data_IF_666179616544
#
_entry.id   IF_666179616544
#
_cell.length_a   1.000
_cell.length_b   1.000
_cell.length_c   1.000
_cell.angle_alpha   90.00
_cell.angle_beta   90.00
_cell.angle_gamma   90.00
#
_symmetry.space_group_name_H-M   'P 1'
#
loop_
_entity.id
_entity.type
_entity.pdbx_description
1 polymer ?
#
# COMPACT_ATOMS: atom_id res chain seq x y z
N UNK A 1 6.95 23.93 -10.54
CA UNK A 1 6.96 23.66 -8.94
C UNK A 1 8.58 24.28 -7.99
N UNK A 2 8.86 24.94 -7.43
CA UNK A 2 10.13 24.71 -6.23
C UNK A 2 10.28 23.14 -5.94
N UNK A 3 11.38 22.78 -5.99
CA UNK A 3 12.34 21.27 -5.52
C UNK A 3 12.49 22.17 -3.79
N UNK A 4 11.38 20.43 -3.98
CA UNK A 4 11.65 20.42 -1.84
C UNK A 4 12.79 19.05 -2.07
N UNK A 5 13.35 18.86 -0.78
CA UNK A 5 14.20 18.28 -0.68
C UNK A 5 13.72 17.21 0.57
N UNK A 6 14.01 16.24 0.19
CA UNK A 6 13.53 14.35 1.25
C UNK A 6 14.25 14.14 2.29
N UNK A 7 13.66 14.71 3.15
CA UNK A 7 14.35 14.96 4.43
C UNK A 7 13.52 14.36 6.04
N UNK A 8 14.00 13.29 6.52
CA UNK A 8 14.13 12.14 7.65
C UNK A 8 12.89 13.03 8.04
N UNK A 9 11.33 12.39 9.04
CA UNK A 9 10.56 12.82 9.41
C UNK A 9 10.24 11.84 10.78
N UNK A 10 9.53 12.60 11.52
CA UNK A 10 8.75 11.62 12.51
C UNK A 10 7.41 11.61 12.16
N UNK A 11 6.95 9.82 12.25
CA UNK A 11 5.84 9.11 11.53
C UNK A 11 4.86 9.20 12.92
N UNK A 12 3.80 9.69 12.76
CA UNK A 12 2.99 8.81 13.51
C UNK A 12 2.74 7.69 14.82
N UNK A 13 3.44 6.89 14.25
CA UNK A 13 3.39 5.23 14.76
C UNK A 13 5.10 5.10 15.79
N UNK A 14 5.79 6.11 15.40
CA UNK A 14 7.39 6.24 15.93
C UNK A 14 7.23 5.49 17.61
N UNK A 15 6.38 6.21 18.33
CA UNK A 15 5.86 5.54 19.37
C UNK A 15 5.30 4.09 19.38
N UNK A 16 4.56 3.91 18.90
CA UNK A 16 4.22 2.44 18.59
C UNK A 16 5.00 1.17 18.31
N UNK A 17 6.04 1.75 17.24
CA UNK A 17 6.89 0.95 16.84
C UNK A 17 8.05 0.33 17.84
N UNK A 18 8.24 1.53 18.88
CA UNK A 18 9.02 1.16 20.12
C UNK A 18 8.74 -0.19 20.71
N UNK A 19 9.51 -1.07 21.48
CA UNK A 19 9.15 -2.19 22.13
C UNK A 19 8.38 -1.90 22.96
N UNK A 20 8.07 -0.92 23.66
CA UNK A 20 6.81 -0.25 24.45
C UNK A 20 5.90 -0.10 23.97
N UNK A 21 5.68 0.59 22.76
CA UNK A 21 4.72 0.67 22.20
C UNK A 21 3.81 -0.86 21.61
N UNK A 22 4.72 -1.52 21.23
CA UNK A 22 4.52 -2.50 20.70
C UNK A 22 3.71 -4.01 21.58
N UNK A 23 4.30 -3.78 23.43
CA UNK A 23 3.61 -4.41 24.11
C UNK A 23 2.56 -4.03 24.43
N UNK A 24 2.32 -3.01 24.59
CA UNK A 24 1.21 -1.82 24.70
C UNK A 24 -0.21 -2.09 23.97
N UNK A 25 0.60 -2.38 22.88
CA UNK A 25 -0.51 -2.54 21.14
C UNK A 25 -1.15 -4.42 21.32
N UNK A 26 -0.26 -4.89 22.00
CA UNK A 26 -0.81 -6.10 22.46
C UNK A 26 -0.99 -6.56 23.48
N UNK A 27 -1.28 -6.28 24.13
CA UNK A 27 -2.18 -6.29 25.43
C UNK A 27 -3.44 -5.56 25.13
N UNK A 28 -3.65 -3.96 24.67
CA UNK A 28 -5.10 -3.88 24.13
C UNK A 28 -5.74 -4.78 23.28
N UNK A 29 -5.30 -5.53 22.24
CA UNK A 29 -5.58 -6.22 21.56
C UNK A 29 -5.87 -7.55 22.45
N UNK A 30 -5.21 -7.99 23.21
CA UNK A 30 -5.53 -8.76 24.35
C UNK A 30 -6.97 -7.76 25.26
N UNK A 31 -7.51 -7.10 25.58
CA UNK A 31 -8.56 -6.53 25.90
C UNK A 31 -8.02 -6.27 27.65
N UNK A 32 -6.20 -6.06 27.86
CA UNK A 32 -6.20 -5.68 29.14
C UNK A 32 -5.95 -4.10 29.32
N UNK A 33 -7.17 -4.01 30.54
CA UNK A 33 -7.29 -2.94 30.58
C UNK A 33 -5.94 -1.92 31.78
N UNK A 34 -4.69 -1.97 31.95
CA UNK A 34 -3.40 -1.53 32.04
C UNK A 34 -3.77 -1.24 30.48
N UNK A 35 -3.27 -1.72 29.32
CA UNK A 35 -2.59 -1.43 28.13
C UNK A 35 -3.56 -0.61 27.66
N UNK A 36 -4.83 -0.54 28.12
CA UNK A 36 -6.08 0.36 27.20
C UNK A 36 -5.63 1.57 27.58
N UNK A 37 -5.54 1.87 28.87
CA UNK A 37 -4.77 3.10 29.98
C UNK A 37 -3.90 3.26 29.27
N UNK A 38 -2.67 2.91 29.55
CA UNK A 38 -1.30 2.63 28.99
C UNK A 38 -1.72 3.40 26.84
N UNK A 39 -2.38 3.26 26.25
CA UNK A 39 -2.62 3.17 25.09
C UNK A 39 -3.29 4.32 24.87
N UNK A 40 -4.35 5.17 25.75
CA UNK A 40 -4.84 6.41 25.74
C UNK A 40 -3.82 7.55 26.11
N UNK A 41 -2.53 7.10 27.24
CA UNK A 41 -1.83 8.05 27.92
C UNK A 41 -0.77 8.30 26.30
N UNK A 42 -0.24 7.51 25.79
CA UNK A 42 0.32 7.20 24.56
C UNK A 42 0.30 8.38 23.69
N UNK A 43 -1.37 8.19 23.26
CA UNK A 43 -2.32 8.75 22.10
C UNK A 43 -2.48 10.23 22.59
N UNK A 44 -2.63 10.82 24.13
CA UNK A 44 -2.61 12.05 24.54
C UNK A 44 -1.59 12.36 24.60
N UNK A 45 0.20 12.35 25.07
CA UNK A 45 1.30 12.73 24.27
C UNK A 45 1.28 12.57 23.30
N UNK A 46 1.33 11.93 22.22
CA UNK A 46 1.17 12.01 20.88
C UNK A 46 0.50 13.19 20.19
N UNK A 47 -0.69 13.66 20.92
CA UNK A 47 -1.65 15.15 20.30
C UNK A 47 -0.97 16.17 20.96
N UNK A 48 -0.36 15.91 22.56
CA UNK A 48 -0.39 17.72 23.06
C UNK A 48 1.19 17.58 23.18
N UNK A 49 2.28 16.94 23.28
CA UNK A 49 3.56 16.67 23.54
C UNK A 49 4.49 15.93 22.51
N UNK A 50 4.00 16.11 21.47
CA UNK A 50 4.86 15.01 19.97
C UNK A 50 6.61 15.18 20.08
N UNK A 51 7.26 16.09 20.22
CA UNK A 51 8.09 16.20 20.18
C UNK A 51 9.23 15.87 21.58
N UNK A 52 8.39 16.09 22.63
CA UNK A 52 8.89 15.91 24.29
C UNK A 52 8.93 14.30 24.48
N UNK A 53 7.49 13.79 23.86
CA UNK A 53 7.67 12.44 24.33
C UNK A 53 8.72 11.55 22.88
N UNK A 54 8.64 11.60 21.73
CA UNK A 54 9.88 11.01 20.69
C UNK A 54 11.00 11.26 21.53
N UNK A 55 11.64 12.63 22.10
CA UNK A 55 12.85 12.43 22.58
C UNK A 55 13.07 11.75 23.71
N UNK A 56 11.80 11.69 24.87
CA UNK A 56 11.89 10.52 25.76
C UNK A 56 12.19 9.04 25.53
N UNK A 57 11.50 9.10 24.34
CA UNK A 57 11.24 7.46 23.76
C UNK A 57 12.80 7.20 22.76
N UNK A 58 13.67 8.21 22.71
CA UNK A 58 14.58 8.30 21.64
C UNK A 58 14.47 8.28 20.14
N UNK A 59 12.93 8.38 20.00
CA UNK A 59 12.67 7.85 18.65
C UNK A 59 13.68 8.54 17.55
N UNK A 60 13.80 7.77 16.59
CA UNK A 60 14.71 9.01 15.33
C UNK A 60 13.72 9.19 14.46
N UNK A 61 13.99 10.10 13.35
CA UNK A 61 13.26 10.85 12.09
C UNK A 61 13.88 9.48 11.19
N UNK A 62 13.21 9.13 10.07
CA UNK A 62 13.05 8.24 8.85
C UNK A 62 12.74 8.23 7.89
N UNK A 63 13.12 7.83 6.60
CA UNK A 63 12.09 8.25 5.40
C UNK A 63 11.65 6.91 5.71
N UNK A 64 10.41 6.26 5.17
CA UNK A 64 9.42 5.07 4.90
C UNK A 64 9.57 5.48 3.06
N UNK A 65 9.61 3.32 2.68
CA UNK A 65 9.38 3.29 1.05
C UNK A 65 8.61 4.00 0.58
N UNK A 66 7.06 4.29 0.85
CA UNK A 66 6.50 4.73 0.13
C UNK A 66 6.50 6.40 0.05
N UNK A 67 7.25 6.93 1.17
CA UNK A 67 7.42 8.56 0.79
C UNK A 67 8.75 8.58 -0.02
N UNK A 68 9.54 7.89 0.05
CA UNK A 68 10.79 7.94 -0.80
C UNK A 68 10.09 7.54 -2.69
N UNK A 69 9.95 6.69 -2.82
CA UNK A 69 9.18 6.13 -4.12
C UNK A 69 7.77 7.41 -4.56
N UNK A 70 7.15 7.38 -3.82
CA UNK A 70 6.13 9.28 -4.01
C UNK A 70 7.16 10.42 -4.36
N UNK A 71 8.15 10.61 -3.46
CA UNK A 71 9.13 11.54 -4.09
C UNK A 71 10.17 11.33 -5.61
N UNK A 72 10.51 10.11 -5.30
CA UNK A 72 10.63 9.92 -6.99
C UNK A 72 9.89 10.08 -7.93
N UNK A 73 9.01 9.66 -7.69
CA UNK A 73 7.61 9.71 -8.95
C UNK A 73 7.82 11.69 -8.73
N UNK A 74 7.01 12.07 -8.19
CA UNK A 74 6.75 13.25 -7.76
C UNK A 74 8.35 14.62 -9.05
N UNK A 75 9.38 13.85 -8.07
CA UNK A 75 10.92 14.55 -8.72
C UNK A 75 10.92 14.55 -10.42
N UNK A 76 10.47 13.33 -10.36
CA UNK A 76 10.34 13.04 -12.14
C UNK A 76 9.66 13.74 -13.19
N UNK A 77 8.37 13.77 -12.07
CA UNK A 77 7.15 14.39 -13.17
C UNK A 77 7.89 16.09 -13.36
N UNK A 78 8.35 16.35 -12.41
CA UNK A 78 8.76 17.87 -12.88
C UNK A 78 10.26 18.40 -12.96
N UNK A 79 10.91 16.97 -13.35
CA UNK A 79 12.00 17.15 -14.14
C UNK A 79 13.73 18.06 -12.62
N UNK A 80 13.16 17.31 -11.55
CA UNK A 80 13.78 17.70 -10.27
C UNK A 80 15.54 17.16 -10.79
N UNK A 81 14.84 15.64 -11.31
CA UNK A 81 16.01 14.55 -10.78
C UNK A 81 16.99 14.63 -12.02
N UNK A 82 18.17 14.90 -12.28
CA UNK A 82 18.74 14.72 -13.22
C UNK A 82 19.08 13.07 -13.77
N UNK A 83 19.55 12.89 -15.14
CA UNK A 83 20.42 11.90 -15.43
C UNK A 83 21.70 11.55 -14.05
N UNK A 84 22.31 12.46 -13.66
CA UNK A 84 23.78 11.96 -12.37
C UNK A 84 23.47 11.91 -11.15
N UNK A 85 21.97 12.12 -11.01
CA UNK A 85 21.53 12.05 -9.94
C UNK A 85 20.38 10.65 -9.67
N UNK A 86 20.08 10.31 -11.01
CA UNK A 86 19.08 9.14 -10.72
C UNK A 86 19.80 7.50 -10.02
N UNK A 87 21.44 7.83 -10.04
CA UNK A 87 22.00 6.58 -8.86
C UNK A 87 21.89 6.79 -7.69
N UNK A 88 21.77 8.04 -7.34
CA UNK A 88 21.54 8.47 -5.78
C UNK A 88 20.06 8.05 -5.56
N UNK A 89 18.83 8.48 -5.95
CA UNK A 89 17.80 8.35 -5.56
C UNK A 89 17.53 6.46 -5.70
N UNK A 90 18.34 5.84 -6.69
CA UNK A 90 17.94 4.40 -6.78
C UNK A 90 18.44 4.03 -5.59
N UNK A 91 19.58 4.33 -4.84
CA UNK A 91 20.41 3.45 -3.97
C UNK A 91 20.18 3.72 -2.88
N UNK A 92 18.94 5.70 -2.44
CA UNK A 92 17.81 5.55 -1.58
C UNK A 92 16.32 4.85 -1.55
N UNK A 93 15.77 4.81 -2.38
CA UNK A 93 15.22 3.65 -3.00
C UNK A 93 15.39 2.47 -2.22
N UNK A 94 16.28 1.99 -2.54
CA UNK A 94 16.83 0.19 -2.28
C UNK A 94 17.74 0.11 -0.70
N UNK A 95 17.97 1.38 -0.51
CA UNK A 95 17.73 1.06 1.17
C UNK A 95 16.29 0.75 2.11
N UNK A 96 15.21 1.19 1.63
CA UNK A 96 13.78 1.19 1.89
C UNK A 96 13.43 -0.20 1.54
N UNK A 97 14.51 -1.34 1.30
CA UNK A 97 13.86 -2.27 0.90
C UNK A 97 13.32 -3.59 2.15
N UNK A 98 12.72 -4.12 2.05
CA UNK A 98 12.03 -5.06 2.53
C UNK A 98 12.99 -6.77 2.60
N UNK A 99 13.13 -6.73 1.09
CA UNK A 99 13.76 -7.89 0.94
C UNK A 99 14.41 -7.31 -0.42
N UNK A 100 15.60 -7.66 -0.79
CA UNK A 100 16.70 -7.41 -1.60
C UNK A 100 17.90 -8.30 -1.71
N UNK A 101 17.29 -9.41 -2.21
CA UNK A 101 18.17 -11.21 -1.46
C UNK A 101 18.51 -12.02 -3.01
N UNK A 102 18.70 -10.70 -4.10
CA UNK A 102 18.87 -11.88 -5.77
C UNK A 102 17.56 -12.16 -6.67
N UNK A 103 16.83 -12.75 -5.90
CA UNK A 103 15.44 -13.46 -6.62
C UNK A 103 14.61 -12.72 -6.63
N UNK A 104 14.26 -11.83 -5.59
CA UNK A 104 13.19 -10.72 -4.91
C UNK A 104 13.59 -9.73 -4.61
N UNK A 105 13.23 -8.69 -4.79
CA UNK A 105 13.16 -7.29 -4.10
C UNK A 105 11.45 -7.08 -4.11
N UNK A 106 11.30 -6.26 -2.98
CA UNK A 106 10.06 -5.82 -2.28
C UNK A 106 10.01 -5.03 -0.62
N UNK A 107 8.85 -4.12 -0.97
CA UNK A 107 8.90 -3.16 0.33
C UNK A 107 8.22 -3.62 1.52
N UNK A 108 8.27 -2.86 2.52
CA UNK A 108 7.13 -3.62 3.33
C UNK A 108 7.21 -1.70 4.21
N UNK A 109 6.10 -1.80 5.58
CA UNK A 109 6.17 -0.56 6.04
C UNK A 109 7.32 0.30 6.85
N UNK A 110 8.84 -0.66 6.77
CA UNK A 110 9.80 -0.21 7.40
C UNK A 110 10.09 0.05 8.44
N UNK A 111 9.03 -0.54 9.76
CA UNK A 111 9.18 -0.43 10.42
C UNK A 111 8.06 -1.93 11.45
N UNK A 112 8.39 -2.28 12.86
CA UNK A 112 7.41 -3.42 13.35
C UNK A 112 6.14 -2.58 13.35
N UNK A 113 4.88 -3.52 13.21
CA UNK A 113 3.62 -3.35 13.21
C UNK A 113 3.11 -3.91 14.15
N UNK A 114 2.48 -3.86 15.12
CA UNK A 114 1.77 -4.97 16.08
C UNK A 114 -0.27 -4.65 16.05
N UNK A 115 -0.60 -5.40 15.02
CA UNK A 115 -2.04 -5.51 14.81
C UNK A 115 -3.33 -6.33 15.62
N UNK A 116 -4.18 -6.50 15.35
CA UNK A 116 -4.98 -7.49 15.83
C UNK A 116 -4.91 -8.65 14.94
N UNK A 117 -4.43 -8.96 13.56
CA UNK A 117 -4.28 -10.27 13.21
C UNK A 117 -2.75 -10.79 13.42
N UNK A 118 -1.77 -9.45 13.82
CA UNK A 118 -0.61 -10.29 14.15
C UNK A 118 0.42 -9.53 13.99
N UNK A 119 1.85 -9.80 14.30
CA UNK A 119 2.91 -8.81 14.31
C UNK A 119 3.47 -8.98 12.66
N UNK A 120 3.22 -7.84 12.14
CA UNK A 120 4.42 -7.21 10.98
C UNK A 120 5.74 -6.98 11.35
N UNK A 121 6.55 -7.47 10.69
CA UNK A 121 7.89 -6.82 11.69
C UNK A 121 8.58 -6.25 10.16
N UNK A 122 9.65 -5.28 10.44
CA UNK A 122 10.18 -4.13 9.57
C UNK A 122 10.98 -4.70 7.93
N UNK A 123 11.17 -6.27 8.05
CA UNK A 123 11.66 -6.90 7.24
C UNK A 123 10.43 -7.76 6.11
N UNK A 124 8.78 -7.63 6.36
CA UNK A 124 7.95 -8.00 5.77
C UNK A 124 7.42 -7.00 4.58
N UNK A 125 7.67 -7.66 3.36
CA UNK A 125 7.29 -7.19 2.69
C UNK A 125 5.64 -7.49 2.23
N UNK A 126 4.78 -6.11 2.09
CA UNK A 126 3.78 -5.74 1.55
C UNK A 126 3.20 -5.16 0.16
N UNK A 127 2.09 -5.77 -0.20
CA UNK A 127 1.70 -5.61 -1.58
C UNK A 127 1.11 -4.25 -1.99
N UNK A 128 0.90 -3.77 -1.04
CA UNK A 128 0.36 -2.73 -0.44
C UNK A 128 1.38 -1.19 -1.20
N UNK A 129 2.98 -1.78 -0.34
CA UNK A 129 3.94 -0.87 -0.77
C UNK A 129 4.89 -1.22 -2.14
N UNK A 130 4.94 -2.12 -2.05
CA UNK A 130 6.16 -2.82 -3.90
C UNK A 130 5.63 -1.79 -4.86
N UNK A 131 4.33 -1.56 -5.10
CA UNK A 131 3.96 -1.08 -6.37
C UNK A 131 4.47 0.29 -6.63
N UNK A 132 4.41 1.08 -5.40
CA UNK A 132 5.14 2.69 -5.35
C UNK A 132 6.13 2.37 -5.77
N UNK A 133 7.28 1.34 -5.16
CA UNK A 133 8.61 1.67 -5.79
C UNK A 133 8.39 1.33 -7.11
N UNK A 134 8.11 0.32 -7.65
CA UNK A 134 7.64 -0.49 -8.99
C UNK A 134 8.04 0.70 -10.11
N UNK A 135 6.69 1.56 -9.61
CA UNK A 135 6.59 2.85 -10.13
C UNK A 135 7.78 3.78 -10.41
N UNK A 136 8.46 3.77 -8.99
CA UNK A 136 9.64 5.06 -8.93
C UNK A 136 10.53 4.35 -9.94
N UNK A 137 10.92 3.12 -10.04
CA UNK A 137 11.93 1.79 -10.78
C UNK A 137 11.99 2.69 -11.89
N UNK A 138 10.55 1.76 -12.80
CA UNK A 138 10.20 2.69 -14.25
C UNK A 138 10.22 4.10 -14.77
N UNK A 139 10.27 5.11 -13.44
CA UNK A 139 10.41 6.47 -13.51
C UNK A 139 12.02 6.74 -13.82
N UNK A 140 12.74 6.81 -12.88
CA UNK A 140 13.89 6.29 -12.69
C UNK A 140 14.65 5.56 -14.09
N UNK A 141 14.18 4.64 -14.54
CA UNK A 141 14.38 4.25 -16.28
C UNK A 141 14.32 4.71 -17.08
N UNK A 142 13.57 5.40 -16.97
CA UNK A 142 13.04 6.60 -18.45
C UNK A 142 13.72 7.58 -18.22
N UNK A 143 14.62 8.21 -17.01
CA UNK A 143 15.13 9.24 -17.11
C UNK A 143 16.86 8.58 -17.60
N UNK A 144 17.28 7.25 -17.06
CA UNK A 144 18.70 7.18 -17.56
C UNK A 144 18.01 5.51 -18.12
N UNK A 145 18.20 5.41 -18.97
CA UNK A 145 17.92 3.80 -19.78
C UNK A 145 19.19 3.49 -19.92
N UNK A 146 20.01 4.08 -19.73
CA UNK A 146 21.73 3.65 -19.92
C UNK A 146 21.87 2.51 -18.62
N UNK A 147 21.49 3.17 -17.63
CA UNK A 147 21.70 2.09 -16.12
C UNK A 147 20.41 0.92 -15.96
N UNK A 148 20.73 0.30 -16.29
CA UNK A 148 20.20 -1.18 -16.21
C UNK A 148 19.84 -1.53 -14.77
N UNK A 149 20.38 -1.01 -13.78
CA UNK A 149 19.78 -1.50 -12.12
C UNK A 149 18.57 -1.22 -11.81
N UNK A 150 17.71 0.08 -12.67
CA UNK A 150 16.62 0.26 -12.30
C UNK A 150 15.53 -0.52 -12.41
N UNK A 151 15.63 -1.33 -13.72
CA UNK A 151 14.93 -2.27 -14.50
C UNK A 151 14.77 -3.83 -13.70
N UNK A 152 16.55 -4.31 -13.78
CA UNK A 152 16.97 -5.16 -13.11
C UNK A 152 15.88 -5.31 -11.83
N UNK A 153 15.93 -4.49 -10.59
CA UNK A 153 15.25 -4.11 -9.28
C UNK A 153 13.71 -4.68 -10.00
N UNK A 154 13.18 -3.62 -10.69
CA UNK A 154 11.85 -3.83 -10.87
C UNK A 154 11.55 -5.39 -11.13
N UNK A 155 12.57 -5.91 -12.28
CA UNK A 155 12.26 -7.56 -12.83
C UNK A 155 12.15 -8.01 -11.47
N UNK A 156 13.21 -8.01 -10.38
CA UNK A 156 12.56 -9.32 -9.50
C UNK A 156 11.82 -8.77 -8.22
N UNK A 157 11.12 -7.68 -8.64
CA UNK A 157 9.72 -7.51 -8.07
C UNK A 157 8.93 -8.45 -8.65
N UNK A 158 9.10 -9.53 -9.12
CA UNK A 158 8.08 -10.95 -9.90
C UNK A 158 8.29 -11.96 -8.99
N UNK A 159 9.31 -12.06 -8.21
CA UNK A 159 9.81 -13.15 -7.26
C UNK A 159 8.99 -12.75 -5.88
N UNK A 160 8.54 -11.52 -5.68
CA UNK A 160 7.76 -11.38 -4.52
C UNK A 160 6.12 -11.39 -4.86
N UNK A 161 6.02 -10.88 -6.39
CA UNK A 161 4.59 -11.11 -6.64
C UNK A 161 4.20 -12.78 -6.36
N UNK A 162 5.13 -13.54 -7.11
CA UNK A 162 5.13 -15.36 -6.94
C UNK A 162 5.17 -15.58 -5.64
N UNK A 163 5.79 -14.88 -4.38
CA UNK A 163 5.47 -15.57 -3.36
C UNK A 163 4.34 -14.94 -3.06
N UNK A 164 3.23 -14.57 -3.14
CA UNK A 164 2.03 -14.49 -2.13
C UNK A 164 1.15 -15.50 -2.17
N UNK A 165 0.90 -15.58 -1.14
CA UNK A 165 -0.25 -16.77 -1.39
C UNK A 165 -1.71 -16.67 -2.16
N UNK A 166 -1.91 -17.79 -3.12
CA UNK A 166 -3.20 -17.76 -3.29
C UNK A 166 -4.28 -17.94 -2.65
N UNK A 167 -5.24 -16.77 -1.93
CA UNK A 167 -6.33 -16.83 -0.86
C UNK A 167 -7.94 -17.39 -1.97
N UNK A 168 -7.82 -17.05 -3.14
CA UNK A 168 -8.79 -17.35 -4.13
C UNK A 168 -8.35 -17.70 -5.27
N UNK A 169 -8.98 -18.91 -6.06
CA UNK A 169 -9.04 -19.12 -7.34
C UNK A 169 -10.07 -19.65 -7.78
N UNK A 170 -10.61 -19.22 -8.61
CA UNK A 170 -11.88 -19.85 -8.85
C UNK A 170 -12.91 -19.24 -10.69
N UNK A 171 -12.86 -19.96 -11.80
CA UNK A 171 -13.05 -19.86 -12.86
C UNK A 171 -11.95 -18.41 -13.46
N UNK A 172 -12.70 -17.16 -13.75
CA UNK A 172 -12.14 -16.26 -13.84
C UNK A 172 -10.96 -15.07 -13.14
N UNK A 173 -11.11 -15.51 -12.01
CA UNK A 173 -11.38 -14.51 -10.85
C UNK A 173 -10.13 -14.93 -9.96
N UNK A 174 -9.31 -14.21 -9.26
CA UNK A 174 -8.15 -14.61 -8.49
C UNK A 174 -7.87 -13.99 -7.26
N UNK A 175 -7.79 -13.98 -5.97
CA UNK A 175 -7.15 -12.83 -5.18
C UNK A 175 -5.88 -13.95 -4.33
N UNK A 176 -4.84 -12.77 -3.88
CA UNK A 176 -3.38 -13.17 -3.08
C UNK A 176 -4.10 -12.53 -1.83
N UNK A 177 -2.72 -12.95 -1.25
CA UNK A 177 -2.80 -12.26 0.09
C UNK A 177 -1.94 -11.25 0.31
N UNK A 178 -2.00 -10.46 1.34
CA UNK A 178 -1.91 -9.32 1.72
C UNK A 178 -0.04 -9.19 2.04
N UNK A 179 0.15 -10.44 1.71
CA UNK A 179 1.96 -10.44 2.71
C UNK A 179 1.77 -12.22 2.12
N UNK A 180 3.36 -12.05 1.90
CA UNK A 180 3.95 -14.05 1.87
C UNK A 180 3.71 -14.58 3.19
N UNK A 181 2.48 -14.39 3.87
CA UNK A 181 2.36 -14.73 5.26
C UNK A 181 1.35 -15.36 5.43
N UNK A 182 0.59 -16.46 6.10
CA UNK A 182 -0.98 -16.73 6.28
C UNK A 182 -1.27 -15.24 6.92
N UNK A 183 -2.68 -14.97 6.16
CA UNK A 183 -3.23 -13.92 6.37
C UNK A 183 -4.67 -14.35 6.93
N UNK A 184 -5.35 -14.05 7.38
CA UNK A 184 -6.71 -14.43 8.25
C UNK A 184 -7.79 -13.98 7.23
N UNK A 185 -7.68 -12.99 6.34
CA UNK A 185 -8.80 -12.42 5.74
C UNK A 185 -8.46 -11.63 4.52
N UNK A 186 -8.85 -11.96 3.34
CA UNK A 186 -8.76 -11.30 1.72
C UNK A 186 -8.94 -9.93 1.87
N UNK A 187 -7.93 -9.06 1.44
CA UNK A 187 -8.49 -7.54 1.81
C UNK A 187 -8.54 -7.18 -0.10
N UNK A 188 -9.15 -6.01 -0.34
CA UNK A 188 -9.82 -5.61 -1.43
C UNK A 188 -8.76 -4.95 -1.80
N UNK A 189 -8.37 -3.48 -1.40
CA UNK A 189 -6.92 -2.86 -1.99
C UNK A 189 -6.25 -3.21 -2.11
N UNK A 190 -5.72 -4.09 -1.03
CA UNK A 190 -4.70 -5.15 -1.81
C UNK A 190 -4.59 -5.90 -3.06
N UNK A 191 -5.50 -6.47 -3.23
CA UNK A 191 -5.69 -7.36 -4.67
C UNK A 191 -5.53 -5.90 -5.71
N UNK A 192 -6.37 -5.02 -5.58
CA UNK A 192 -6.00 -3.57 -6.53
C UNK A 192 -4.88 -3.24 -6.86
N UNK A 193 -3.59 -3.78 -5.63
CA UNK A 193 -2.07 -3.19 -6.16
C UNK A 193 -1.56 -4.71 -6.48
N UNK A 194 -2.10 -5.38 -6.03
CA UNK A 194 -1.26 -6.90 -7.02
C UNK A 194 -1.64 -7.20 -8.01
N UNK A 195 -3.40 -6.48 -8.85
CA UNK A 195 -3.67 -6.29 -10.44
C UNK A 195 -2.65 -5.04 -10.87
N UNK A 196 -2.62 -4.40 -10.17
CA UNK A 196 -1.22 -3.11 -11.12
C UNK A 196 0.12 -3.62 -11.02
N UNK A 197 0.04 -4.02 -9.93
CA UNK A 197 1.89 -4.64 -10.08
C UNK A 197 1.87 -5.80 -11.59
N UNK A 198 1.04 -6.67 -11.38
CA UNK A 198 0.93 -7.80 -12.73
C UNK A 198 0.70 -6.94 -13.59
N UNK A 199 -0.50 -6.03 -13.89
CA UNK A 199 -0.35 -4.95 -14.96
C UNK A 199 1.57 -4.22 -15.52
N UNK A 200 1.45 -3.73 -14.87
CA UNK A 200 3.25 -2.88 -14.85
C UNK A 200 4.22 -4.25 -15.53
N UNK A 201 4.50 -5.41 -14.61
CA UNK A 201 4.91 -6.77 -15.30
C UNK A 201 4.23 -6.73 -16.92
N UNK A 202 3.48 -7.28 -17.59
CA UNK A 202 2.88 -7.37 -18.40
C UNK A 202 3.50 -6.20 -19.61
N UNK A 203 3.59 -4.91 -19.14
CA UNK A 203 4.13 -3.82 -20.27
C UNK A 203 5.46 -3.73 -20.02
N UNK A 204 6.12 -3.95 -18.90
CA UNK A 204 7.57 -3.36 -19.14
C UNK A 204 8.69 -4.51 -18.67
N UNK A 205 8.25 -5.97 -17.84
CA UNK A 205 9.25 -6.70 -18.02
C UNK A 205 8.88 -7.75 -18.88
N UNK A 206 10.14 -7.93 -19.79
CA UNK A 206 10.44 -8.88 -20.90
C UNK A 206 10.85 -9.98 -20.57
N UNK A 207 11.09 -10.93 -18.91
CA UNK A 207 11.92 -11.99 -18.33
C UNK A 207 10.91 -12.59 -17.86
N UNK A 208 9.10 -11.93 -17.92
CA UNK A 208 8.21 -12.72 -17.47
C UNK A 208 7.35 -13.29 -18.09
N UNK A 209 6.96 -14.17 -17.79
CA UNK A 209 5.37 -14.77 -18.53
C UNK A 209 4.46 -13.64 -19.33
N UNK A 210 4.07 -12.89 -20.33
CA UNK A 210 3.52 -12.13 -20.26
C UNK A 210 2.31 -12.53 -20.35
N UNK A 211 1.72 -13.07 -20.79
CA UNK A 211 0.11 -14.17 -20.79
C UNK A 211 0.00 -14.43 -19.52
N UNK A 212 0.49 -14.91 -18.85
CA UNK A 212 0.52 -15.12 -16.95
C UNK A 212 0.49 -13.77 -16.46
N UNK A 213 0.74 -13.10 -16.50
CA UNK A 213 1.11 -11.58 -16.00
C UNK A 213 -0.35 -11.22 -16.53
N UNK A 214 -0.58 -10.83 -17.83
CA UNK A 214 -2.04 -10.34 -18.12
C UNK A 214 -2.98 -11.01 -17.28
N UNK A 215 -3.16 -12.99 -17.57
CA UNK A 215 -4.08 -13.47 -16.79
C UNK A 215 -4.40 -12.83 -15.06
N UNK A 216 -3.10 -13.07 -14.60
CA UNK A 216 -3.21 -12.85 -13.38
C UNK A 216 -3.91 -11.20 -13.24
N UNK A 217 -3.50 -9.95 -13.81
CA UNK A 217 -3.81 -8.85 -13.74
C UNK A 217 -5.79 -9.00 -14.17
N UNK A 218 -6.18 -9.33 -14.97
CA UNK A 218 -7.45 -9.61 -15.75
C UNK A 218 -8.17 -10.39 -14.51
N UNK A 219 -7.81 -11.82 -13.36
CA UNK A 219 -8.53 -12.34 -13.00
C UNK A 219 -8.84 -11.59 -11.46
N UNK A 220 -7.41 -10.97 -11.41
CA UNK A 220 -7.40 -9.92 -9.94
C UNK A 220 -9.04 -9.00 -10.29
N UNK A 221 -8.95 -8.33 -10.96
CA UNK A 221 -9.93 -7.31 -11.54
C UNK A 221 -11.03 -7.81 -11.29
N UNK A 222 -11.56 -8.80 -12.20
CA UNK A 222 -12.47 -9.68 -12.15
C UNK A 222 -12.88 -9.99 -10.49
N UNK A 223 -12.39 -10.34 -9.80
CA UNK A 223 -12.85 -10.69 -8.46
C UNK A 223 -12.47 -9.37 -7.36
N UNK A 224 -12.35 -8.46 -8.21
CA UNK A 224 -12.26 -7.13 -7.10
C UNK A 224 -14.13 -6.42 -7.60
N UNK A 225 -14.21 -6.47 -9.07
CA UNK A 225 -15.33 -6.42 -9.31
C UNK A 225 -16.41 -6.87 -8.91
N UNK A 226 -16.31 -8.27 -8.40
CA UNK A 226 -17.26 -9.31 -8.05
C UNK A 226 -17.84 -9.16 -6.64
N UNK A 227 -16.77 -8.55 -6.06
CA UNK A 227 -16.71 -8.09 -4.36
C UNK A 227 -17.00 -6.53 -4.18
N UNK A 228 -17.67 -6.18 -5.84
CA UNK A 228 -18.63 -4.26 -5.43
C UNK A 228 -19.60 -4.40 -5.30
N UNK A 229 -20.19 -4.08 -4.00
CA UNK A 229 -21.50 -3.95 -3.49
C UNK A 229 -22.59 -3.47 -4.30
N UNK A 230 -23.49 -3.36 -4.14
CA UNK A 230 -24.44 -2.54 -5.43
C UNK A 230 -24.51 -1.63 -4.54
N UNK A 231 -23.99 -0.78 -3.93
CA UNK A 231 -24.22 1.15 -3.71
C UNK A 231 -22.96 1.27 -4.02
N UNK A 232 -21.63 0.71 -4.87
CA UNK A 232 -20.82 1.13 -5.58
C UNK A 232 -19.61 0.72 -4.48
N UNK A 233 -20.11 0.72 -3.51
CA UNK A 233 -18.73 0.78 -2.05
C UNK A 233 -17.81 -0.76 -2.22
N UNK A 234 -16.69 -1.03 -1.90
CA UNK A 234 -15.94 -2.20 -1.38
C UNK A 234 -15.35 -2.13 0.19
N UNK A 235 -16.06 -3.31 0.71
CA UNK A 235 -15.44 -3.65 1.99
C UNK A 235 -14.22 -3.74 2.03
N UNK A 236 -13.30 -3.25 3.58
CA UNK A 236 -12.04 -3.51 3.23
C UNK A 236 -11.22 -5.19 3.09
N UNK A 237 -12.43 -6.00 3.37
CA UNK A 237 -12.06 -7.15 3.80
C UNK A 237 -13.40 -7.93 2.81
N UNK A 238 -12.89 -8.92 1.91
CA UNK A 238 -13.99 -9.61 0.94
C UNK A 238 -14.52 -10.50 1.83
N UNK A 239 -15.35 -10.39 3.02
CA UNK A 239 -16.15 -11.21 3.79
C UNK A 239 -17.09 -10.28 4.55
N UNK A 240 -17.99 -11.22 5.30
CA UNK A 240 -18.97 -10.75 6.41
C UNK A 240 -18.93 -10.89 7.59
N UNK A 241 -17.52 -10.69 7.75
CA UNK A 241 -17.24 -10.80 9.65
C UNK A 241 -17.26 -9.66 10.02
N UNK A 242 -17.47 -9.83 11.15
CA UNK A 242 -17.74 -8.64 12.47
C UNK A 242 -16.29 -7.87 12.13
N UNK A 243 -16.20 -6.36 12.51
CA UNK A 243 -15.01 -5.65 12.14
C UNK A 243 -14.87 -5.01 10.95
N UNK A 244 -15.02 -5.38 10.32
CA UNK A 244 -15.17 -4.63 8.43
C UNK A 244 -15.89 -3.57 8.47
N UNK A 245 -15.01 -2.61 7.22
CA UNK A 245 -15.67 -1.50 6.97
C UNK A 245 -15.37 -1.01 6.10
N UNK A 246 -15.87 0.33 5.64
CA UNK A 246 -15.63 0.51 3.97
C UNK A 246 -15.06 2.21 4.51
N UNK A 247 -13.77 2.78 3.70
CA UNK A 247 -12.96 3.90 4.19
C UNK A 247 -12.55 4.44 3.29
N UNK A 248 -12.66 6.12 2.97
CA UNK A 248 -12.35 6.88 2.17
C UNK A 248 -11.07 6.42 1.57
N UNK A 249 -10.14 6.30 2.50
CA UNK A 249 -8.68 6.13 1.98
C UNK A 249 -8.45 5.02 1.18
N UNK A 250 -8.79 3.47 1.45
CA UNK A 250 -8.90 2.20 0.91
C UNK A 250 -9.36 2.30 -0.19
N UNK A 251 -11.21 3.28 -0.46
CA UNK A 251 -11.75 2.76 -1.42
C UNK A 251 -11.34 4.11 -2.65
N UNK A 252 -10.41 4.97 -2.41
CA UNK A 252 -9.92 5.73 -3.37
C UNK A 252 -8.56 5.12 -4.01
N UNK A 253 -7.87 4.12 -3.00
CA UNK A 253 -6.80 3.18 -3.55
C UNK A 253 -7.29 2.50 -5.01
N UNK A 254 -8.37 1.78 -4.50
CA UNK A 254 -9.42 0.41 -5.45
C UNK A 254 -9.82 1.16 -7.06
N UNK A 255 -10.33 2.28 -6.68
CA UNK A 255 -10.74 3.46 -7.69
C UNK A 255 -9.55 3.45 -8.50
N UNK A 256 -8.64 4.43 -7.90
CA UNK A 256 -7.30 4.96 -8.60
C UNK A 256 -6.05 3.26 -9.74
N UNK A 257 -6.52 2.44 -8.13
CA UNK A 257 -5.00 1.33 -9.17
C UNK A 257 -6.27 0.60 -10.45
N UNK A 258 -7.58 0.43 -10.53
CA UNK A 258 -8.60 0.20 -11.33
C UNK A 258 -8.01 0.94 -12.83
N UNK A 259 -8.46 2.59 -12.73
CA UNK A 259 -8.43 3.36 -13.48
C UNK A 259 -6.72 2.86 -14.17
N UNK A 260 -5.48 3.09 -13.31
CA UNK A 260 -4.30 2.66 -14.06
C UNK A 260 -4.17 1.13 -14.68
N UNK A 261 -4.81 0.52 -14.15
CA UNK A 261 -4.51 -0.70 -14.75
C UNK A 261 -5.71 -1.01 -15.63
N UNK A 262 -6.41 -0.12 -16.26
CA UNK A 262 -7.60 -0.19 -17.34
C UNK A 262 -6.65 0.62 -18.22
N UNK A 263 -5.76 1.53 -18.11
CA UNK A 263 -5.05 2.44 -19.47
C UNK A 263 -3.61 1.71 -19.26
N UNK A 264 -3.27 0.79 -18.49
CA UNK A 264 -2.05 0.53 -19.05
C UNK A 264 -2.31 -1.25 -19.59
N UNK A 265 -3.20 -2.01 -19.38
CA UNK A 265 -3.87 -2.99 -20.14
C UNK A 265 -5.23 -2.57 -21.61
N UNK A 266 -4.99 -1.14 -22.40
CA UNK A 266 -5.71 -0.57 -23.04
C UNK A 266 -7.29 -1.78 -22.56
N UNK A 267 -7.69 -1.90 -21.34
CA UNK A 267 -9.08 -2.37 -21.15
C UNK A 267 -9.96 -1.55 -21.58
N UNK A 268 -11.52 -2.26 -22.54
CA UNK A 268 -12.48 -1.75 -22.64
C UNK A 268 -13.42 -2.86 -22.07
N UNK A 269 -13.57 -2.80 -21.32
CA UNK A 269 -14.86 -3.51 -20.78
C UNK A 269 -15.92 -2.35 -19.66
N UNK A 270 -16.83 -2.30 -20.25
CA UNK A 270 -18.05 -2.18 -20.11
C UNK A 270 -18.48 -2.32 -18.25
N UNK A 271 -17.98 -3.43 -17.68
CA UNK A 271 -17.89 -4.32 -16.44
C UNK A 271 -16.91 -2.89 -15.87
N UNK A 272 -15.64 -2.99 -16.37
CA UNK A 272 -14.60 -2.26 -15.42
C UNK A 272 -15.24 -0.79 -15.07
N UNK A 273 -15.49 0.08 -16.35
CA UNK A 273 -16.26 0.86 -16.82
C UNK A 273 -17.19 1.61 -15.71
N UNK A 274 -18.03 0.97 -15.45
CA UNK A 274 -19.51 0.64 -14.69
C UNK A 274 -18.44 0.46 -12.88
N UNK A 275 -17.52 -0.25 -12.65
CA UNK A 275 -17.57 -1.09 -11.64
C UNK A 275 -16.07 0.55 -11.12
N UNK A 276 -15.89 1.48 -11.91
CA UNK A 276 -14.92 2.53 -11.60
C UNK A 276 -15.86 3.62 -11.54
N UNK A 277 -17.32 3.75 -12.20
CA UNK A 277 -17.83 4.86 -12.39
C UNK A 277 -18.44 4.85 -10.80
N UNK A 278 -19.50 3.68 -10.77
CA UNK A 278 -19.96 3.89 -9.02
C UNK A 278 -19.41 3.34 -7.83
N UNK A 279 -17.93 3.22 -8.09
CA UNK A 279 -16.99 3.54 -7.04
C UNK A 279 -17.21 5.04 -6.68
N UNK A 280 -16.06 5.56 -7.71
CA UNK A 280 -16.13 7.39 -7.80
C UNK A 280 -17.42 8.25 -7.05
N UNK A 281 -18.48 7.47 -7.86
CA UNK A 281 -20.04 8.17 -7.02
C UNK A 281 -20.18 7.44 -5.49
N UNK A 282 -19.86 6.05 -4.92
CA UNK A 282 -19.67 6.05 -3.85
C UNK A 282 -18.97 6.90 -2.82
N UNK A 283 -17.67 7.54 -3.59
CA UNK A 283 -16.84 8.26 -2.63
C UNK A 283 -17.27 9.61 -3.01
N UNK A 284 -17.77 9.91 -3.47
CA UNK A 284 -18.33 11.46 -3.59
C UNK A 284 -19.64 11.74 -2.60
N UNK A 285 -20.45 10.36 -2.78
CA UNK A 285 -21.85 10.53 -2.15
C UNK A 285 -21.45 10.49 -0.76
N UNK A 286 -20.75 9.35 0.12
CA UNK A 286 -20.83 9.28 0.77
C UNK A 286 -19.45 9.28 2.27
N UNK A 287 -18.68 9.95 1.35
CA UNK A 287 -17.25 10.88 2.12
C UNK A 287 -16.91 12.29 1.93
N UNK A 288 -17.93 12.60 1.03
CA UNK A 288 -17.66 13.84 0.68
C UNK A 288 -18.37 14.56 1.28
N UNK A 289 -18.51 16.05 2.51
CA UNK A 289 -19.62 16.50 3.11
C UNK A 289 -19.59 17.99 2.40
N UNK A 290 -20.34 18.56 1.51
CA UNK A 290 -20.52 19.73 0.53
C UNK A 290 -20.76 20.42 1.16
N UNK A 291 -21.53 20.60 2.51
CA UNK A 291 -21.87 21.81 3.08
C UNK A 291 -20.34 22.33 3.96
N UNK A 292 -19.13 21.80 4.45
CA UNK A 292 -18.13 22.02 5.04
C UNK A 292 -16.68 21.90 4.56
N UNK A 293 -17.28 21.27 3.44
CA UNK A 293 -15.79 20.97 2.61
C UNK A 293 -15.03 19.60 3.51
N UNK A 294 -15.40 19.17 4.18
CA UNK A 294 -15.20 17.73 4.77
C UNK A 294 -15.21 16.63 4.61
N UNK A 295 -13.81 15.41 4.39
CA UNK A 295 -14.07 14.33 4.24
C UNK A 295 -14.04 13.07 5.55
N UNK A 296 -15.27 12.63 5.18
CA UNK A 296 -15.76 11.07 6.56
C UNK A 296 -14.22 10.17 6.35
N UNK A 297 -13.67 9.53 7.42
CA UNK A 297 -12.69 8.75 7.29
C UNK A 297 -14.04 7.38 6.81
N UNK A 298 -14.71 7.13 7.71
CA UNK A 298 -15.75 5.56 7.31
C UNK A 298 -16.92 6.22 6.58
N UNK A 299 -17.69 5.39 5.81
CA UNK A 299 -19.25 5.07 5.61
C UNK A 299 -19.88 3.75 6.03
N UNK A 300 -18.97 3.13 6.51
CA UNK A 300 -19.48 1.66 6.71
C UNK A 300 -18.44 1.35 8.34
N UNK A 301 -18.81 1.06 9.52
CA UNK A 301 -17.64 0.84 10.45
C UNK A 301 -18.74 -0.35 11.33
N UNK A 302 -18.31 -1.37 11.92
CA UNK A 302 -18.67 -1.37 12.69
C UNK A 302 -17.88 -1.28 13.91
N UNK A 303 -18.94 -1.09 14.63
CA UNK A 303 -18.85 -0.17 16.15
C UNK A 303 -17.87 -0.67 17.28
N UNK A 304 -17.61 -1.97 16.82
CA UNK A 304 -17.10 -3.03 17.95
C UNK A 304 -15.11 -3.09 18.09
N UNK A 305 -15.10 -2.23 16.84
CA UNK A 305 -13.48 -2.54 16.68
C UNK A 305 -12.81 -0.71 16.90
N UNK A 306 -12.45 -0.63 18.20
CA UNK A 306 -12.15 0.53 19.11
C UNK A 306 -11.27 1.71 18.37
#
# INVERSE_FOLDING_TARGET
MKKFDLIPYYDPYDLWATSFGQNVRKGFYKGHLKSKIMAVGIASCELFIPNLIRKFARTKKSLHPISVAQYILMACENSWISIGESLDYLALLREQAAIDDGESFSFGLGFTWVSKNGIYTSQEPFITHTPYAMEALLKLNSIDPSNLDSIKLFNKTWGFLESLIVMFNGNDKLALSYAPADEPRIVINANSYAALSYALHFINNHDCDKEVAYLKALNIVNWIIYNQRLDGGWMYYADNLPGNFIDCFHSCFVVKNLIKIRALLSLESSELNEAIDNGIDYIINNFYQKDVGLVKRFSVRDIKDP
#
